data_IF_983132288240
#
_entry.id   IF_983132288240
#
_cell.length_a   1.000
_cell.length_b   1.000
_cell.length_c   1.000
_cell.angle_alpha   90.00
_cell.angle_beta   90.00
_cell.angle_gamma   90.00
#
_symmetry.space_group_name_H-M   'P 1'
#
loop_
_entity.id
_entity.type
_entity.pdbx_description
1 polymer ?
#
# COMPACT_ATOMS: atom_id res chain seq x y z
N UNK A 1 10.69 14.39 -6.78
CA UNK A 1 11.28 13.27 -5.94
C UNK A 1 10.94 13.05 -4.73
N UNK A 2 10.37 11.84 -4.14
CA UNK A 2 10.26 11.93 -3.07
C UNK A 2 11.07 11.92 -1.94
N UNK A 3 10.75 12.87 -0.82
CA UNK A 3 11.97 13.67 0.41
C UNK A 3 12.02 12.42 1.14
N UNK A 4 13.30 12.66 1.79
CA UNK A 4 13.73 11.20 2.68
C UNK A 4 13.52 11.44 3.74
N UNK A 5 12.56 10.17 3.95
CA UNK A 5 11.43 10.16 5.04
C UNK A 5 12.05 9.69 6.60
N UNK A 6 11.66 10.85 7.38
CA UNK A 6 12.73 10.35 8.71
C UNK A 6 11.94 9.10 9.55
N UNK A 7 12.50 8.53 10.19
CA UNK A 7 11.76 7.82 11.43
C UNK A 7 10.64 8.29 11.58
N UNK A 8 9.37 7.67 11.84
CA UNK A 8 7.75 7.92 12.15
C UNK A 8 7.12 8.33 11.40
N UNK A 9 7.48 8.56 10.07
CA UNK A 9 7.30 9.04 8.75
C UNK A 9 6.30 8.24 8.27
N UNK A 10 5.36 8.20 7.53
CA UNK A 10 4.69 6.87 6.70
C UNK A 10 5.54 6.69 5.26
N UNK A 11 5.87 5.60 5.46
CA UNK A 11 6.24 4.70 4.29
C UNK A 11 5.59 4.10 3.12
N UNK A 12 4.72 3.80 3.57
CA UNK A 12 3.92 2.88 2.60
C UNK A 12 2.23 3.11 2.99
N UNK A 13 1.96 2.66 1.96
CA UNK A 13 0.44 2.38 2.34
C UNK A 13 0.21 0.85 1.26
N UNK A 14 -0.61 0.08 2.08
CA UNK A 14 -0.98 -1.36 1.58
C UNK A 14 -2.88 -1.44 1.53
N UNK A 15 -3.12 -0.95 0.64
CA UNK A 15 -4.47 -1.26 0.11
C UNK A 15 -4.83 -2.45 0.37
N UNK A 16 -5.86 -3.42 1.08
CA UNK A 16 -6.48 -4.44 0.12
C UNK A 16 -8.19 -4.27 0.18
N UNK A 17 -9.08 -4.57 -0.83
CA UNK A 17 -10.00 -4.77 -1.46
C UNK A 17 -10.63 -5.72 -2.24
N UNK A 18 -11.89 -6.02 -1.92
CA UNK A 18 -12.41 -7.00 -3.12
C UNK A 18 -13.00 -5.89 -4.37
N UNK A 19 -13.24 -4.79 -4.43
CA UNK A 19 -13.56 -3.64 -5.02
C UNK A 19 -12.53 -2.97 -5.55
N UNK A 20 -11.43 -3.39 -6.50
CA UNK A 20 -10.57 -2.24 -7.01
C UNK A 20 -10.80 -1.07 -7.83
N UNK A 21 -11.87 -1.34 -8.17
CA UNK A 21 -12.20 0.32 -9.28
C UNK A 21 -13.32 1.05 -8.15
N UNK A 22 -13.99 0.70 -7.33
CA UNK A 22 -14.18 1.65 -6.40
C UNK A 22 -13.71 2.62 -5.59
N UNK A 23 -12.24 1.42 -5.55
CA UNK A 23 -11.20 1.80 -4.23
C UNK A 23 -10.82 2.90 -5.03
N UNK A 24 -10.21 2.60 -5.85
CA UNK A 24 -9.29 3.91 -7.17
C UNK A 24 -10.26 5.08 -7.08
N UNK A 25 -11.48 4.85 -7.60
CA UNK A 25 -12.02 6.24 -7.67
C UNK A 25 -12.20 6.67 -6.34
N UNK A 26 -12.57 6.30 -5.38
CA UNK A 26 -12.67 6.77 -4.12
C UNK A 26 -11.07 7.86 -3.58
N UNK A 27 -10.03 6.85 -3.48
CA UNK A 27 -8.97 7.43 -2.83
C UNK A 27 -8.35 8.41 -4.12
N UNK A 28 -8.68 8.66 -5.50
CA UNK A 28 -8.32 9.00 -6.93
C UNK A 28 -9.16 10.36 -6.10
N UNK A 29 -10.34 10.20 -6.21
CA UNK A 29 -10.97 11.92 -6.15
C UNK A 29 -10.67 12.51 -4.24
N UNK A 30 -10.41 11.35 -3.36
CA UNK A 30 -10.33 12.19 -1.97
C UNK A 30 -8.83 12.53 -2.13
N UNK A 31 -7.42 12.07 -2.10
CA UNK A 31 -6.01 12.58 -2.47
C UNK A 31 -5.47 12.87 -3.70
N UNK A 32 -6.28 12.66 -4.91
CA UNK A 32 -5.68 12.87 -6.28
C UNK A 32 -4.71 11.69 -6.32
N UNK A 33 -4.72 10.52 -6.17
CA UNK A 33 -3.87 9.62 -6.09
C UNK A 33 -3.98 8.96 -7.51
N UNK A 34 -3.27 8.63 -8.31
CA UNK A 34 -3.06 8.28 -9.65
C UNK A 34 -2.61 6.21 -9.40
N UNK A 35 -3.08 5.55 -9.83
CA UNK A 35 -2.89 4.18 -9.85
C UNK A 35 -2.10 3.79 -11.38
N UNK A 36 -1.45 2.35 -11.26
CA UNK A 36 -0.72 2.02 -12.05
C UNK A 36 -0.73 0.61 -12.00
N UNK A 37 -1.01 -0.25 -12.76
CA UNK A 37 -1.33 -1.84 -13.21
C UNK A 37 0.11 -2.33 -13.53
N UNK A 38 0.69 -3.02 -12.25
CA UNK A 38 2.06 -3.80 -13.10
C UNK A 38 1.39 -5.40 -13.42
N UNK A 39 1.87 -5.86 -14.21
CA UNK A 39 1.81 -7.42 -14.27
C UNK A 39 3.34 -7.72 -14.12
N UNK A 40 3.02 -8.73 -13.27
CA UNK A 40 4.05 -9.60 -12.50
C UNK A 40 3.66 -10.78 -12.79
N UNK A 41 4.56 -12.24 -12.86
CA UNK A 41 4.22 -13.77 -13.21
C UNK A 41 3.09 -13.78 -11.96
N UNK A 42 2.27 -14.44 -12.44
CA UNK A 42 1.25 -14.77 -11.77
C UNK A 42 0.34 -13.61 -10.70
N UNK A 43 1.15 -12.62 -10.63
CA UNK A 43 0.14 -11.45 -9.97
C UNK A 43 0.13 -10.09 -10.46
N UNK A 44 -0.99 -9.14 -11.03
CA UNK A 44 -1.27 -8.06 -11.14
C UNK A 44 -0.73 -7.57 -9.41
N UNK A 45 0.12 -6.30 -9.59
CA UNK A 45 0.01 -5.57 -8.74
C UNK A 45 -0.32 -4.27 -8.96
N UNK A 46 -1.24 -3.43 -8.19
CA UNK A 46 -1.46 -1.66 -8.71
C UNK A 46 -0.78 -1.02 -7.54
N UNK A 47 0.24 -0.02 -8.14
CA UNK A 47 0.75 0.77 -7.33
C UNK A 47 0.28 1.82 -7.22
N UNK A 48 0.56 2.60 -6.36
CA UNK A 48 -0.77 3.94 -5.97
C UNK A 48 0.31 5.18 -5.89
N UNK A 49 0.14 6.27 -6.26
CA UNK A 49 1.22 7.42 -6.67
C UNK A 49 0.77 8.60 -6.43
N UNK A 50 1.25 9.47 -5.48
CA UNK A 50 0.82 10.61 -5.35
C UNK A 50 1.65 11.93 -5.71
N UNK A 51 1.20 12.75 -6.93
CA UNK A 51 2.06 13.29 -7.62
C UNK A 51 3.17 12.22 -8.85
N UNK A 52 4.39 12.94 -8.26
CA UNK A 52 5.34 11.44 -9.26
C UNK A 52 6.05 10.79 -8.33
N UNK A 53 5.09 10.35 -6.75
CA UNK A 53 5.91 9.46 -5.73
C UNK A 53 5.23 8.33 -5.95
N UNK A 54 6.40 7.19 -5.59
CA UNK A 54 5.23 6.12 -5.22
C UNK A 54 4.53 5.97 -3.58
N UNK A 55 3.98 5.61 -3.28
CA UNK A 55 3.31 6.00 -2.06
C UNK A 55 2.55 4.11 -1.53
N UNK A 56 2.18 3.66 -2.32
CA UNK A 56 1.50 2.41 -1.79
C UNK A 56 1.14 1.36 -2.65
N UNK A 57 0.33 0.66 -2.36
CA UNK A 57 0.04 -0.36 -3.33
C UNK A 57 -1.37 -0.74 -3.00
N UNK A 58 -2.24 -1.41 -3.92
CA UNK A 58 -3.67 -1.74 -4.26
C UNK A 58 -3.82 -3.15 -4.50
N UNK A 59 -3.99 -3.95 -3.62
CA UNK A 59 -4.16 -5.61 -3.96
C UNK A 59 -5.52 -5.74 -4.07
N UNK A 60 -6.14 -6.74 -4.32
CA UNK A 60 -7.26 -7.88 -4.77
C UNK A 60 -7.86 -8.68 -3.91
N UNK A 61 -8.35 -9.04 -3.00
CA UNK A 61 -8.34 -9.55 -2.26
C UNK A 61 -9.64 -11.17 -3.15
N UNK A 62 -9.66 -10.52 -4.13
CA UNK A 62 -10.26 -11.62 -4.95
C UNK A 62 -8.81 -12.69 -5.63
N UNK A 63 -7.70 -12.13 -5.28
CA UNK A 63 -6.82 -12.96 -6.32
C UNK A 63 -6.08 -14.00 -5.04
N UNK A 64 -5.89 -15.18 -6.68
CA UNK A 64 -5.82 -16.73 -5.75
C UNK A 64 -4.56 -16.72 -4.80
N UNK A 65 -3.80 -15.49 -4.67
CA UNK A 65 -3.05 -15.40 -3.59
C UNK A 65 -2.86 -14.51 -2.08
N UNK A 66 -4.29 -14.71 -2.03
CA UNK A 66 -4.53 -14.12 -0.57
C UNK A 66 -5.21 -15.04 -0.01
N UNK A 67 -4.98 -15.12 1.48
CA UNK A 67 -6.17 -16.18 1.89
C UNK A 67 -7.66 -16.04 1.76
N UNK A 68 -7.92 -16.94 1.56
CA UNK A 68 -9.55 -17.13 1.64
C UNK A 68 -10.01 -16.79 2.99
N UNK A 69 -10.72 -15.16 3.20
CA UNK A 69 -11.79 -14.85 4.21
C UNK A 69 -10.97 -13.40 4.72
N UNK A 70 -10.38 -13.39 3.84
CA UNK A 70 -9.26 -11.73 4.53
C UNK A 70 -9.94 -10.95 3.85
N UNK A 71 -10.63 -10.20 5.33
CA UNK A 71 -10.81 -8.61 5.22
C UNK A 71 -10.53 -7.65 4.53
N UNK A 72 -11.01 -6.83 4.22
CA UNK A 72 -10.84 -5.61 3.46
C UNK A 72 -9.73 -4.75 4.47
N UNK A 73 -8.91 -4.15 4.27
CA UNK A 73 -8.16 -3.34 5.59
C UNK A 73 -7.01 -2.55 4.64
N UNK A 74 -6.88 -1.12 5.12
CA UNK A 74 -5.91 -0.35 5.07
C UNK A 74 -4.27 -0.90 5.92
N UNK A 75 -2.99 -1.08 5.62
CA UNK A 75 -1.98 -1.25 6.39
C UNK A 75 -1.10 -0.15 6.18
N UNK A 76 -0.54 0.60 6.87
CA UNK A 76 0.13 1.67 7.88
C UNK A 76 1.56 1.44 7.47
N UNK A 77 2.75 1.40 7.32
CA UNK A 77 3.86 0.92 7.28
C UNK A 77 4.84 2.12 7.44
N UNK A 78 5.35 2.54 8.71
CA UNK A 78 5.90 3.85 9.17
C UNK A 78 7.88 3.10 8.91
N UNK A 79 8.35 4.44 8.62
CA UNK A 79 9.64 4.44 9.04
C UNK A 79 10.47 4.17 10.46
N UNK A 80 11.34 3.31 10.56
CA UNK A 80 12.05 2.86 11.77
C UNK A 80 13.34 3.36 11.81
N UNK A 81 13.81 3.82 13.08
CA UNK A 81 15.40 4.04 12.89
C UNK A 81 16.26 2.31 12.83
N UNK A 82 17.19 2.49 12.15
CA UNK A 82 18.12 1.55 11.62
C UNK A 82 18.97 0.83 13.01
N UNK A 83 18.16 -0.29 13.85
CA UNK A 83 19.40 -0.93 14.73
C UNK A 83 20.31 -1.88 14.22
N UNK A 84 21.46 -1.38 14.65
CA UNK A 84 22.89 -2.13 13.86
C UNK A 84 22.78 -3.65 13.47
N UNK A 85 21.12 -4.26 13.71
CA UNK A 85 21.39 -5.54 12.74
C UNK A 85 20.10 -6.09 12.23
N UNK A 86 19.92 -5.43 10.82
CA UNK A 86 19.13 -6.00 9.39
C UNK A 86 19.13 -5.22 7.94
N UNK A 87 19.19 -5.81 7.39
CA UNK A 87 19.36 -4.75 5.50
C UNK A 87 18.00 -4.35 5.48
N UNK A 88 16.87 -4.45 6.22
CA UNK A 88 15.30 -4.41 5.24
C UNK A 88 15.21 -3.15 6.10
N UNK A 89 14.39 -2.21 5.76
CA UNK A 89 13.54 -0.61 6.28
C UNK A 89 12.23 -2.08 7.03
N UNK A 90 12.20 -2.39 8.29
CA UNK A 90 10.93 -2.33 9.01
C UNK A 90 10.24 -1.51 8.84
N UNK A 91 8.32 -1.85 8.75
CA UNK A 91 7.60 -1.01 8.64
C UNK A 91 6.72 -1.79 9.61
N UNK A 92 6.14 -1.26 10.53
CA UNK A 92 5.24 -1.72 11.56
C UNK A 92 3.84 -1.76 10.62
N UNK A 93 3.04 -2.57 10.62
CA UNK A 93 1.55 -2.40 10.08
C UNK A 93 0.83 -2.18 11.16
N UNK A 94 0.44 -0.94 10.93
CA UNK A 94 -1.31 -0.38 11.98
C UNK A 94 -2.07 -1.02 10.63
N UNK A 95 -2.92 -2.09 11.35
CA UNK A 95 -4.51 -2.41 10.53
C UNK A 95 -5.46 -1.68 11.34
N UNK A 96 -6.09 -0.40 9.97
CA UNK A 96 -7.36 0.05 10.21
C UNK A 96 -8.53 -0.41 9.78
N UNK A 97 -9.21 -0.74 11.03
CA UNK A 97 -10.41 -1.24 10.80
C UNK A 97 -11.00 0.22 9.40
N UNK A 98 -11.64 -0.09 8.35
CA UNK A 98 -12.70 1.10 7.35
C UNK A 98 -13.67 1.19 8.29
N UNK A 99 -14.32 2.10 8.28
CA UNK A 99 -15.50 2.02 9.26
C UNK A 99 -17.12 1.59 8.51
#
# INVERSE_FOLDING_TARGET
MKPFQSEGQLAWVDLKTPRIDTTKAFYGDLFGWRFKEELLPGKVMTKMYSSESEWGSLTSLNSPVIPKGAKPHTSLYFNVERNHIQPFCFAKKLHMKTA
#
